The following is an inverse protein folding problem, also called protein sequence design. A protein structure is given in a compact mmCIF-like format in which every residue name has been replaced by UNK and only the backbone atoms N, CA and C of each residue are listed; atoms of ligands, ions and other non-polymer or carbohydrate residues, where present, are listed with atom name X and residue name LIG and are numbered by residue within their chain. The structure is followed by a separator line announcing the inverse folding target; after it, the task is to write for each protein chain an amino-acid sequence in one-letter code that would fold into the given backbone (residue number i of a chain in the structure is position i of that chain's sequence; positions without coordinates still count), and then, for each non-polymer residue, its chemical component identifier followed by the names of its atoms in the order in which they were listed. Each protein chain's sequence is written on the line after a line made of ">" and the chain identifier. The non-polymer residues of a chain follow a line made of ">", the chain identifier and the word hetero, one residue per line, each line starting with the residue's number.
data_IF_611084795698
#
_entry.id   IF_611084795698
#
_cell.length_a   1.000
_cell.length_b   1.000
_cell.length_c   1.000
_cell.angle_alpha   90.00
_cell.angle_beta   90.00
_cell.angle_gamma   90.00
#
_symmetry.space_group_name_H-M   'P 1'
#
loop_
_entity.id
_entity.type
_entity.pdbx_description
1 polymer ?
#
# COMPACT_ATOMS: atom_id res chain seq x y z
N UNK A 1 8.05 0.58 -0.75
CA UNK A 1 9.30 -0.07 -0.44
C UNK A 1 8.95 -1.35 -0.11
N UNK A 2 10.21 -2.29 -0.89
CA UNK A 2 10.33 -3.47 -0.92
C UNK A 2 11.22 -3.93 0.25
N UNK A 3 10.09 -5.03 1.02
CA UNK A 3 10.94 -6.17 2.36
C UNK A 3 10.99 -6.86 1.51
N UNK A 4 12.89 -7.19 1.51
CA UNK A 4 13.44 -8.49 1.12
C UNK A 4 13.50 -10.08 2.32
N UNK A 5 12.17 -9.90 2.70
CA UNK A 5 12.21 -11.12 3.95
C UNK A 5 10.81 -11.91 3.58
N UNK A 6 11.10 -13.33 3.58
CA UNK A 6 9.32 -13.66 3.66
C UNK A 6 8.75 -13.58 2.18
N UNK A 7 7.85 -13.88 2.10
CA UNK A 7 6.90 -14.68 0.64
C UNK A 7 6.98 -13.16 -0.26
N UNK A 8 7.69 -12.44 0.30
CA UNK A 8 7.93 -10.81 -0.76
C UNK A 8 6.80 -10.20 -0.59
N UNK A 9 6.46 -9.86 1.15
CA UNK A 9 5.15 -8.51 1.21
C UNK A 9 5.35 -7.56 0.45
N UNK A 10 4.31 -6.80 0.16
CA UNK A 10 3.81 -5.82 -0.42
C UNK A 10 3.26 -4.81 0.68
N UNK A 11 3.91 -3.71 1.26
CA UNK A 11 3.09 -2.59 1.64
C UNK A 11 3.14 -1.18 1.18
N UNK A 12 2.30 -0.85 1.20
CA UNK A 12 1.86 0.58 0.60
C UNK A 12 1.56 1.44 1.54
N UNK A 13 2.32 2.06 1.86
CA UNK A 13 1.47 3.82 2.60
C UNK A 13 1.29 4.62 2.37
N UNK A 14 0.50 5.41 3.10
CA UNK A 14 0.20 7.18 2.66
C UNK A 14 1.03 7.66 3.89
N UNK A 15 1.28 9.04 3.86
CA UNK A 15 1.87 9.98 5.06
C UNK A 15 0.77 11.39 5.30
N UNK A 16 -0.14 11.10 6.03
CA UNK A 16 -0.99 11.98 6.38
C UNK A 16 -0.71 12.89 7.50
N UNK A 17 0.76 14.18 7.67
CA UNK A 17 1.26 14.35 8.28
C UNK A 17 1.59 13.77 9.79
N UNK A 18 1.06 13.82 10.97
CA UNK A 18 1.78 12.85 12.08
C UNK A 18 1.31 11.32 12.27
N UNK A 19 0.46 11.22 11.11
CA UNK A 19 -0.13 9.97 11.17
C UNK A 19 0.06 9.00 9.28
N UNK A 20 0.76 8.21 10.24
CA UNK A 20 0.96 7.03 8.94
C UNK A 20 0.03 6.02 8.76
N UNK A 21 -0.52 5.96 7.97
CA UNK A 21 -1.45 5.09 7.08
C UNK A 21 -0.79 3.86 6.67
N UNK A 22 -0.66 2.99 7.18
CA UNK A 22 0.08 0.92 6.35
C UNK A 22 -1.06 0.73 5.97
N UNK A 23 -1.20 0.60 4.42
CA UNK A 23 -2.58 -1.10 3.90
C UNK A 23 -1.93 -1.77 3.71
N UNK A 24 -1.85 -2.78 4.96
CA UNK A 24 -1.29 -3.70 5.03
C UNK A 24 -2.40 -4.68 3.87
N UNK A 25 -2.61 -4.65 2.59
CA UNK A 25 -2.82 -5.60 1.46
C UNK A 25 -1.54 -6.48 1.19
N UNK A 26 -1.58 -7.68 1.65
CA UNK A 26 -0.67 -8.30 0.87
C UNK A 26 -1.11 -9.78 -0.23
N UNK A 27 -0.95 -8.72 -1.39
CA UNK A 27 -1.31 -9.44 -2.91
C UNK A 27 0.04 -10.16 -3.33
N UNK A 28 -0.69 -10.84 -4.10
CA UNK A 28 0.87 -11.71 -5.14
C UNK A 28 1.48 -10.73 -6.22
N UNK A 29 2.21 -11.50 -6.64
CA UNK A 29 2.87 -10.28 -7.95
C UNK A 29 1.69 -10.42 -9.15
N UNK A 30 0.73 -11.08 -9.36
CA UNK A 30 -0.28 -11.06 -9.96
C UNK A 30 -1.00 -9.58 -10.13
N UNK A 31 -1.58 -9.92 -8.79
CA UNK A 31 -2.41 -8.68 -8.02
C UNK A 31 -1.78 -7.17 -8.32
N UNK A 32 -0.61 -6.71 -8.29
CA UNK A 32 0.35 -5.81 -7.76
C UNK A 32 -0.18 -4.21 -8.31
N UNK A 33 -0.59 -4.68 -9.48
CA UNK A 33 -1.23 -3.33 -10.52
C UNK A 33 -2.82 -3.35 -10.14
N UNK A 34 -3.45 -4.18 -9.87
CA UNK A 34 -5.00 -3.86 -8.97
C UNK A 34 -4.33 -2.99 -7.75
N UNK A 35 -3.54 -3.64 -6.92
CA UNK A 35 -3.20 -3.16 -5.53
C UNK A 35 -3.00 -1.42 -5.30
N UNK A 36 -1.95 -1.13 -6.44
CA UNK A 36 -1.16 0.08 -6.69
C UNK A 36 -2.60 0.97 -6.91
N UNK A 37 -3.80 0.39 -7.79
CA UNK A 37 -4.90 1.17 -8.09
C UNK A 37 -5.69 1.18 -7.01
N UNK A 38 -5.83 0.97 -5.90
CA UNK A 38 -6.65 0.67 -4.94
C UNK A 38 -6.17 1.22 -3.96
N UNK A 39 -4.95 1.63 -4.01
CA UNK A 39 -3.74 1.92 -2.47
C UNK A 39 -3.79 3.56 -2.77
N UNK A 40 -3.96 3.83 -4.21
CA UNK A 40 -3.81 5.35 -4.46
C UNK A 40 -5.54 6.06 -4.44
N UNK A 41 -6.33 5.38 -4.39
CA UNK A 41 -7.92 5.57 -4.60
C UNK A 41 -8.43 5.90 -3.16
N UNK A 42 -8.18 4.88 -2.21
CA UNK A 42 -7.78 4.68 -0.50
C UNK A 42 -6.85 6.18 -0.23
N UNK A 43 -5.87 6.49 -0.70
CA UNK A 43 -4.79 8.20 -0.40
C UNK A 43 -5.72 8.94 -1.13
N UNK A 44 -6.54 9.16 -2.19
CA UNK A 44 -7.50 10.36 -2.25
C UNK A 44 -8.22 10.69 -1.56
N UNK A 45 -8.99 9.07 -1.04
CA UNK A 45 -10.20 9.42 -0.37
C UNK A 45 -9.57 10.32 1.16
N UNK A 46 -8.51 9.87 1.77
CA UNK A 46 -7.83 10.25 2.60
C UNK A 46 -7.29 11.93 2.93
N UNK A 47 -7.24 12.69 1.25
CA UNK A 47 -6.87 14.35 1.80
C UNK A 47 -8.26 14.85 1.63
N UNK A 48 -9.27 14.58 1.75
CA UNK A 48 -10.61 14.98 1.95
C UNK A 48 -10.68 14.70 3.76
#
# INVERSE_FOLDING_TARGET
>A
MRIAYGPGYRVYFVQKDPIIVILLCGGDKSSQSSDIIKAKAIANQLED
#
